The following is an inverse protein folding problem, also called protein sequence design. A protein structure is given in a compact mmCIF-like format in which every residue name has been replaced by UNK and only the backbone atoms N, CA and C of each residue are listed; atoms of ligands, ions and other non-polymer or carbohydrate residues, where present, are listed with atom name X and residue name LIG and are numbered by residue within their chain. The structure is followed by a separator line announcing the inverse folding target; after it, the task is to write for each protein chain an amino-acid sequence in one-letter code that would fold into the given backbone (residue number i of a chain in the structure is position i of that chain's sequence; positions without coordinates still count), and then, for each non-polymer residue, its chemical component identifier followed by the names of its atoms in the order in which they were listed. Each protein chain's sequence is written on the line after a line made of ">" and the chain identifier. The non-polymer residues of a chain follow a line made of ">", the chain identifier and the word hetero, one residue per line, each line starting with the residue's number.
data_IF_620845186591
#
_entry.id   IF_620845186591
#
_cell.length_a   1.000
_cell.length_b   1.000
_cell.length_c   1.000
_cell.angle_alpha   90.00
_cell.angle_beta   90.00
_cell.angle_gamma   90.00
#
_symmetry.space_group_name_H-M   'P 1'
#
loop_
_entity.id
_entity.type
_entity.pdbx_description
1 polymer ?
#
# COMPACT_ATOMS: atom_id res chain seq x y z
N UNK A 1 -32.83 16.38 -0.85
CA UNK A 1 -31.92 16.74 -1.31
C UNK A 1 -30.53 16.69 -0.62
N UNK A 2 -30.35 15.63 0.31
CA UNK A 2 -29.58 14.66 1.08
C UNK A 2 -28.21 14.23 0.56
N UNK A 3 -28.93 13.29 -1.03
CA UNK A 3 -28.43 12.24 -1.60
C UNK A 3 -27.74 12.70 -2.76
N UNK A 4 -27.80 13.99 -3.00
CA UNK A 4 -26.99 14.26 -4.11
C UNK A 4 -25.47 14.54 -3.58
N UNK A 5 -25.85 15.61 -2.66
CA UNK A 5 -24.24 15.82 -1.98
C UNK A 5 -23.31 15.03 -1.64
N UNK A 6 -23.78 13.43 -1.26
CA UNK A 6 -23.14 12.30 -0.94
C UNK A 6 -22.40 11.63 -1.98
N UNK A 7 -23.32 11.75 -2.97
CA UNK A 7 -22.57 10.89 -4.23
C UNK A 7 -21.56 11.60 -4.58
N UNK A 8 -21.31 13.45 -4.40
CA UNK A 8 -20.33 13.92 -4.91
C UNK A 8 -19.03 13.64 -4.48
N UNK A 9 -19.54 13.44 -2.92
CA UNK A 9 -18.25 13.01 -1.82
C UNK A 9 -17.51 11.99 -2.21
N UNK A 10 -18.39 10.72 -2.14
CA UNK A 10 -17.85 9.52 -2.94
C UNK A 10 -17.46 9.17 -3.94
N UNK A 11 -17.52 10.13 -5.11
CA UNK A 11 -16.78 9.66 -6.41
C UNK A 11 -15.50 10.98 -6.35
N UNK A 12 -15.27 11.81 -5.58
CA UNK A 12 -13.95 12.61 -4.83
C UNK A 12 -13.21 11.38 -4.34
N UNK A 13 -13.42 11.11 -3.26
CA UNK A 13 -13.18 10.12 -2.66
C UNK A 13 -12.25 8.75 -3.72
N UNK A 14 -13.21 8.50 -4.32
CA UNK A 14 -12.67 7.17 -5.16
C UNK A 14 -11.57 8.11 -5.97
N UNK A 15 -11.75 8.93 -6.61
CA UNK A 15 -10.97 9.76 -7.36
C UNK A 15 -9.35 9.74 -6.57
N UNK A 16 -9.43 10.77 -5.35
CA UNK A 16 -7.98 10.85 -4.82
C UNK A 16 -7.81 9.69 -4.48
N UNK A 17 -8.28 8.62 -4.21
CA UNK A 17 -7.49 6.90 -4.02
C UNK A 17 -7.32 6.40 -5.05
N UNK A 18 -7.89 6.71 -6.28
CA UNK A 18 -6.92 6.06 -7.63
C UNK A 18 -6.01 6.86 -8.18
N UNK A 19 -5.91 8.09 -7.76
CA UNK A 19 -4.83 8.99 -8.10
C UNK A 19 -3.43 8.93 -7.00
N UNK A 20 -3.75 8.03 -5.93
CA UNK A 20 -2.73 7.81 -5.00
C UNK A 20 -2.33 6.12 -5.06
N UNK A 21 -3.04 5.71 -5.86
CA UNK A 21 -2.79 4.29 -6.42
C UNK A 21 -2.29 4.39 -7.52
N UNK A 22 -2.52 5.38 -8.32
CA UNK A 22 -1.79 5.20 -9.45
C UNK A 22 -0.16 6.27 -9.56
N UNK A 23 -0.54 6.80 -8.89
CA UNK A 23 1.15 7.41 -8.26
C UNK A 23 1.96 6.05 -7.33
N UNK A 24 1.66 5.78 -6.71
CA UNK A 24 2.22 4.67 -6.39
C UNK A 24 2.46 3.64 -7.08
N UNK A 25 1.96 3.16 -7.92
CA UNK A 25 2.54 2.18 -9.22
C UNK A 25 2.78 3.20 -10.02
N UNK A 26 2.98 3.87 -10.28
CA UNK A 26 4.25 4.60 -10.87
C UNK A 26 5.38 5.20 -10.39
N UNK A 27 5.40 4.93 -9.00
CA UNK A 27 6.76 5.02 -8.63
C UNK A 27 7.38 3.61 -8.61
N UNK A 28 7.13 2.39 -8.19
CA UNK A 28 7.14 1.27 -9.39
C UNK A 28 8.19 1.07 -9.86
N UNK A 29 7.21 1.73 -11.39
CA UNK A 29 7.72 2.07 -12.58
C UNK A 29 9.04 2.73 -12.66
N UNK A 30 9.82 3.96 -11.84
CA UNK A 30 10.91 4.76 -12.12
C UNK A 30 11.77 3.98 -10.85
N UNK A 31 11.25 2.62 -10.00
CA UNK A 31 12.50 2.03 -9.52
C UNK A 31 12.81 1.01 -10.02
N UNK A 32 11.76 0.43 -10.94
CA UNK A 32 12.77 -0.42 -12.44
C UNK A 32 13.93 0.21 -13.21
N UNK A 33 13.35 1.27 -13.14
CA UNK A 33 13.78 1.97 -14.66
C UNK A 33 15.60 2.29 -14.00
N UNK A 34 15.27 2.92 -12.58
CA UNK A 34 17.03 2.85 -11.99
C UNK A 34 17.76 2.14 -11.65
N UNK A 35 17.02 0.64 -11.34
CA UNK A 35 17.15 -0.31 -11.19
C UNK A 35 17.63 -0.86 -12.11
N UNK A 36 16.77 -0.91 -13.28
CA UNK A 36 17.84 -1.55 -14.53
C UNK A 36 19.43 -0.52 -15.43
N UNK A 37 19.22 0.88 -15.22
CA UNK A 37 20.08 1.15 -15.84
C UNK A 37 21.43 1.40 -14.55
N UNK A 38 21.37 1.26 -13.01
CA UNK A 38 22.79 1.39 -12.09
C UNK A 38 23.19 -0.36 -11.99
N UNK A 39 22.24 -1.36 -13.23
CA UNK A 39 22.98 -2.86 -13.37
C UNK A 39 24.39 -2.49 -13.23
N UNK A 40 25.21 -1.76 -14.42
CA UNK A 40 26.19 -2.04 -15.03
C UNK A 40 27.34 -1.55 -14.12
N UNK A 41 27.25 -1.06 -13.02
CA UNK A 41 28.61 -0.25 -12.36
C UNK A 41 29.03 -0.87 -11.23
N UNK A 42 28.68 -1.99 -10.78
CA UNK A 42 28.83 -2.53 -9.10
C UNK A 42 29.39 -3.67 -9.64
N UNK A 43 30.93 -4.03 -9.66
CA UNK A 43 31.92 -5.05 -9.70
C UNK A 43 32.08 -5.28 -8.11
N UNK A 44 31.34 -6.00 -7.41
CA UNK A 44 31.38 -5.56 -5.86
C UNK A 44 32.51 -7.49 -6.02
N UNK A 45 33.54 -7.01 -4.76
CA UNK A 45 34.67 -8.27 -4.30
C UNK A 45 34.17 -8.80 -3.94
N UNK A 46 34.69 -10.51 -3.99
CA UNK A 46 34.02 -11.56 -3.40
C UNK A 46 33.98 -11.49 -1.71
N UNK A 47 34.30 -10.89 -1.43
CA UNK A 47 33.83 -10.81 0.21
C UNK A 47 32.56 -10.36 0.35
N UNK A 48 31.91 -9.12 -0.17
CA UNK A 48 30.96 -8.36 0.05
C UNK A 48 29.55 -10.04 -0.66
N UNK A 49 29.91 -10.56 -1.49
CA UNK A 49 29.12 -11.52 -1.69
C UNK A 49 28.44 -12.15 -0.49
N UNK A 50 29.52 -12.42 0.37
CA UNK A 50 28.73 -13.43 1.58
C UNK A 50 28.04 -12.21 2.48
N UNK A 51 27.94 -11.21 2.84
CA UNK A 51 27.47 -9.97 3.16
C UNK A 51 25.92 -10.05 2.31
N UNK A 52 26.15 -9.49 1.24
CA UNK A 52 25.25 -9.65 0.11
C UNK A 52 24.22 -10.84 0.74
N UNK A 53 24.52 -12.00 0.61
CA UNK A 53 23.35 -12.99 0.46
C UNK A 53 22.38 -12.97 1.75
N UNK A 54 23.52 -13.08 3.18
CA UNK A 54 22.65 -12.87 4.04
C UNK A 54 21.88 -11.69 4.38
N UNK A 55 21.96 -10.37 3.71
CA UNK A 55 21.18 -9.57 3.38
C UNK A 55 19.91 -9.77 2.85
N UNK A 56 19.73 -10.23 1.51
CA UNK A 56 18.73 -10.78 0.91
C UNK A 56 17.95 -11.89 1.84
N UNK A 57 18.73 -12.88 2.17
CA UNK A 57 17.87 -13.62 2.94
C UNK A 57 17.12 -13.00 3.99
N UNK A 58 17.64 -11.72 4.70
CA UNK A 58 16.52 -10.86 5.76
C UNK A 58 15.43 -9.92 4.88
N UNK A 59 16.14 -9.31 3.90
CA UNK A 59 15.05 -8.84 3.03
C UNK A 59 13.57 -9.62 2.43
N UNK A 60 14.35 -10.67 2.37
CA UNK A 60 13.37 -11.62 1.37
C UNK A 60 12.42 -12.20 2.79
N UNK A 61 12.95 -12.78 4.08
CA UNK A 61 12.42 -13.19 4.92
C UNK A 61 11.04 -11.82 5.37
N UNK A 62 11.83 -10.35 5.53
CA UNK A 62 11.05 -8.93 5.56
C UNK A 62 10.10 -8.77 4.97
N UNK A 63 9.84 -9.48 3.45
CA UNK A 63 9.41 -8.85 2.50
C UNK A 63 7.96 -10.30 2.77
N UNK A 64 8.56 -11.19 3.02
CA UNK A 64 7.06 -11.85 3.19
C UNK A 64 6.56 -11.70 4.63
N UNK A 65 7.00 -11.51 5.70
CA UNK A 65 6.39 -10.73 6.85
C UNK A 65 5.43 -9.98 6.54
N UNK A 66 5.80 -8.59 5.71
CA UNK A 66 5.21 -7.62 5.42
C UNK A 66 3.96 -8.14 4.59
N UNK A 67 4.21 -9.12 3.79
CA UNK A 67 2.99 -9.62 2.69
C UNK A 67 1.37 -10.28 3.41
N UNK A 68 2.41 -11.11 4.78
CA UNK A 68 1.35 -11.55 5.76
C UNK A 68 0.48 -10.55 6.59
N UNK A 69 1.54 -9.67 7.01
CA UNK A 69 1.11 -8.51 7.51
C UNK A 69 0.06 -7.62 7.12
N UNK A 70 -0.22 -7.46 5.65
CA UNK A 70 -0.92 -6.92 5.09
C UNK A 70 -2.31 -7.29 5.38
N UNK A 71 -2.45 -8.43 5.10
CA UNK A 71 -3.84 -9.07 5.27
C UNK A 71 -3.84 -9.40 6.68
N UNK A 72 -3.00 -9.52 7.61
CA UNK A 72 -3.41 -9.15 9.47
C UNK A 72 -4.49 -8.02 9.73
N UNK A 73 -3.04 -6.69 9.03
CA UNK A 73 -3.72 -5.47 9.37
C UNK A 73 -5.05 -5.08 8.58
N UNK A 74 -4.97 -5.58 7.56
CA UNK A 74 -5.95 -5.07 6.62
C UNK A 74 -7.75 -5.83 7.86
N UNK A 75 -7.79 -7.50 7.97
CA UNK A 75 -8.53 -7.71 8.99
C UNK A 75 -8.82 -6.75 10.12
N UNK A 76 -7.92 -6.45 10.67
CA UNK A 76 -7.39 -6.07 12.02
C UNK A 76 -8.07 -4.34 12.15
N UNK A 77 -8.15 -3.40 10.88
CA UNK A 77 -8.48 -2.64 10.62
C UNK A 77 -10.29 -2.29 10.67
N UNK A 78 -10.49 -3.09 9.95
CA UNK A 78 -12.04 -3.61 9.81
C UNK A 78 -12.86 -4.15 10.43
N UNK A 79 -11.78 -4.87 11.30
CA UNK A 79 -12.76 -5.63 12.75
C UNK A 79 -12.89 -4.51 13.78
N UNK A 80 -12.28 -3.90 14.18
CA UNK A 80 -12.18 -2.97 15.66
C UNK A 80 -12.46 -1.76 15.18
N UNK A 81 -13.86 -1.36 16.19
CA UNK A 81 -14.08 0.47 16.10
C UNK A 81 -13.22 1.14 17.23
N UNK A 82 -12.19 1.35 16.65
CA UNK A 82 -11.26 2.31 17.54
C UNK A 82 -10.49 3.18 17.09
N UNK A 83 -10.33 4.60 17.44
CA UNK A 83 -9.58 5.89 17.27
C UNK A 83 -8.29 5.79 16.88
N UNK A 84 -7.90 5.44 16.16
CA UNK A 84 -6.56 5.31 15.37
C UNK A 84 -6.77 6.14 13.90
N UNK A 85 -8.06 6.48 13.77
CA UNK A 85 -8.81 7.33 12.54
C UNK A 85 -8.53 8.30 13.13
N UNK A 86 -8.38 9.13 14.48
CA UNK A 86 -8.60 10.67 14.69
C UNK A 86 -7.21 11.33 14.49
N UNK A 87 -6.16 10.63 14.20
CA UNK A 87 -5.13 11.52 14.14
C UNK A 87 -4.55 11.49 12.17
N UNK A 88 -4.87 11.04 10.84
CA UNK A 88 -4.95 11.08 9.70
C UNK A 88 -6.28 12.21 9.97
N UNK A 89 -6.26 13.49 10.40
CA UNK A 89 -7.00 14.45 10.23
C UNK A 89 -6.62 15.28 8.60
N UNK A 90 -7.28 14.00 7.72
CA UNK A 90 -7.48 14.89 6.33
C UNK A 90 -8.38 15.95 6.64
N UNK A 91 -7.73 17.37 6.38
CA UNK A 91 -8.70 18.89 6.42
C UNK A 91 -9.58 18.70 5.15
N UNK A 92 -10.30 18.46 5.04
CA UNK A 92 -11.00 18.45 3.88
C UNK A 92 -12.41 17.84 4.54
N UNK A 93 -13.37 18.29 3.20
CA UNK A 93 -14.80 18.24 3.24
C UNK A 93 -15.40 16.59 3.43
N UNK A 94 -14.57 15.63 4.25
CA UNK A 94 -14.13 14.21 4.35
C UNK A 94 -15.05 14.32 5.95
N UNK A 95 -16.03 14.70 6.27
CA UNK A 95 -16.57 14.11 7.71
C UNK A 95 -17.10 13.18 8.43
N UNK A 96 -17.10 12.48 7.45
CA UNK A 96 -18.19 11.12 7.50
C UNK A 96 -16.35 10.26 8.01
N UNK A 97 -16.55 9.59 9.26
CA UNK A 97 -15.60 8.67 10.14
C UNK A 97 -15.76 7.35 8.92
N UNK A 98 -16.78 7.20 8.39
CA UNK A 98 -16.61 5.84 7.03
C UNK A 98 -15.06 5.99 6.34
N UNK A 99 -15.41 7.40 5.39
CA UNK A 99 -14.63 7.56 4.23
C UNK A 99 -12.71 7.41 4.96
N UNK A 100 -12.87 8.15 6.11
CA UNK A 100 -10.94 8.19 7.05
C UNK A 100 -10.85 7.09 7.15
N UNK A 101 -11.71 5.99 7.88
CA UNK A 101 -11.27 4.59 7.92
C UNK A 101 -10.45 3.94 6.67
N UNK A 102 -11.58 4.13 5.56
CA UNK A 102 -11.58 2.97 4.32
C UNK A 102 -10.10 3.86 3.73
N UNK A 103 -10.21 4.84 3.59
CA UNK A 103 -8.86 5.93 2.90
C UNK A 103 -7.72 5.49 3.94
N UNK A 104 -7.81 5.53 5.02
CA UNK A 104 -6.30 5.03 6.10
C UNK A 104 -6.04 3.75 5.77
N UNK A 105 -6.84 2.96 6.08
CA UNK A 105 -6.36 1.68 5.90
C UNK A 105 -6.30 0.74 4.04
N UNK A 106 -6.44 1.98 3.01
CA UNK A 106 -5.98 1.60 1.95
C UNK A 106 -4.75 1.88 1.68
N UNK A 107 -4.72 3.30 2.47
CA UNK A 107 -2.82 4.21 1.98
C UNK A 107 -1.97 2.67 2.81
N UNK A 108 -2.39 2.60 4.09
CA UNK A 108 -1.62 1.57 4.56
C UNK A 108 -1.09 -0.01 3.82
N UNK A 109 -2.53 -0.21 3.61
CA UNK A 109 -2.26 -1.25 2.16
C UNK A 109 -1.26 -1.03 1.25
N UNK A 110 -1.20 0.11 0.62
CA UNK A 110 -0.43 0.86 -0.40
C UNK A 110 0.79 0.86 -0.10
N UNK A 111 1.11 1.50 0.55
CA UNK A 111 3.04 1.73 1.34
C UNK A 111 3.22 0.49 1.78
N UNK A 112 2.41 -0.39 2.67
CA UNK A 112 3.20 -1.98 3.06
C UNK A 112 3.32 -2.68 1.64
N UNK A 113 2.69 -2.45 0.79
CA UNK A 113 2.66 -2.73 -0.44
C UNK A 113 4.05 -2.62 -1.43
N UNK A 114 4.21 -0.63 -1.69
CA UNK A 114 5.28 -0.51 -2.11
C UNK A 114 6.74 -0.46 -1.02
N UNK A 115 6.49 -0.83 -0.31
CA UNK A 115 7.93 -0.99 1.22
C UNK A 115 8.75 -2.49 0.43
N UNK A 116 7.59 -3.16 0.12
CA UNK A 116 8.27 -4.84 -0.97
C UNK A 116 9.27 -4.36 -2.19
N UNK A 117 8.68 -3.87 -3.12
CA UNK A 117 9.18 -3.01 -3.70
C UNK A 117 10.38 -1.85 -3.58
N UNK A 118 10.26 -1.03 -3.03
CA UNK A 118 11.63 -0.29 -2.10
C UNK A 118 12.81 -1.30 -1.74
N UNK A 119 12.47 -2.60 -1.19
CA UNK A 119 12.94 -3.82 -0.74
C UNK A 119 13.93 -4.60 -1.46
N UNK A 120 12.92 -4.68 -2.94
CA UNK A 120 13.72 -5.01 -3.97
C UNK A 120 14.68 -4.11 -4.69
N UNK A 121 14.75 -2.73 -4.71
CA UNK A 121 15.29 -1.54 -5.19
C UNK A 121 16.38 -1.47 -4.95
N UNK A 122 16.34 -1.34 -2.95
CA UNK A 122 17.45 -1.27 -2.47
C UNK A 122 18.52 -2.16 -2.75
N UNK A 123 17.79 -4.03 -2.35
CA UNK A 123 18.81 -4.93 -2.82
C UNK A 123 19.75 -5.10 -4.00
N UNK A 124 19.00 -4.60 -5.28
CA UNK A 124 19.68 -4.11 -6.80
C UNK A 124 20.71 -3.08 -6.74
N UNK A 125 20.33 -2.08 -5.75
CA UNK A 125 21.28 -0.73 -5.31
C UNK A 125 22.75 -1.35 -5.16
N UNK A 126 22.73 -2.19 -3.99
CA UNK A 126 23.83 -3.00 -3.42
C UNK A 126 24.83 -4.10 -3.83
N UNK A 127 24.17 -4.21 -5.23
CA UNK A 127 24.47 -4.88 -6.14
C UNK A 127 24.29 -6.67 -5.90
N UNK A 128 22.56 -6.65 -5.42
CA UNK A 128 21.91 -7.67 -5.85
C UNK A 128 21.88 -8.69 -7.04
N UNK A 129 21.03 -9.79 -7.11
CA UNK A 129 21.07 -10.05 -8.35
C UNK A 129 19.81 -9.05 -9.10
N UNK A 130 19.65 -8.46 -10.29
CA UNK A 130 18.58 -7.79 -10.99
C UNK A 130 17.38 -8.68 -11.09
N UNK A 131 17.10 -9.98 -11.35
CA UNK A 131 16.05 -10.89 -10.54
C UNK A 131 15.65 -10.72 -9.49
N UNK A 132 15.78 -10.55 -8.53
CA UNK A 132 15.84 -10.00 -7.26
C UNK A 132 14.64 -8.61 -6.97
N UNK A 133 15.40 -7.60 -7.56
CA UNK A 133 14.52 -6.55 -8.29
C UNK A 133 13.04 -6.96 -9.00
N UNK A 134 13.59 -7.84 -10.15
CA UNK A 134 12.25 -7.85 -11.13
C UNK A 134 10.85 -8.84 -9.79
N UNK A 135 11.14 -9.69 -9.25
CA UNK A 135 10.73 -10.74 -8.41
C UNK A 135 9.78 -9.41 -7.24
N UNK A 136 10.58 -9.14 -6.66
CA UNK A 136 10.13 -8.12 -5.17
C UNK A 136 9.30 -7.31 -5.92
N UNK A 137 9.90 -6.31 -7.17
CA UNK A 137 8.87 -5.84 -7.64
C UNK A 137 7.36 -6.02 -8.08
N UNK A 138 7.57 -7.18 -9.01
CA UNK A 138 6.51 -7.94 -9.44
C UNK A 138 5.34 -8.32 -8.23
N UNK A 139 6.29 -8.83 -7.03
CA UNK A 139 5.13 -9.00 -6.14
C UNK A 139 4.48 -7.78 -5.57
N UNK A 140 5.16 -6.64 -5.47
CA UNK A 140 5.04 -5.49 -4.86
C UNK A 140 3.65 -4.53 -6.00
N UNK A 141 3.86 -5.05 -7.11
CA UNK A 141 2.52 -4.63 -8.35
C UNK A 141 1.58 -5.44 -8.14
N UNK A 142 1.91 -6.61 -8.44
CA UNK A 142 0.54 -7.34 -7.98
C UNK A 142 -0.13 -6.86 -6.80
N UNK A 143 0.65 -7.39 -5.89
CA UNK A 143 -0.27 -6.80 -4.34
C UNK A 143 -0.88 -5.22 -4.57
N UNK A 144 -0.41 -4.37 -5.06
CA UNK A 144 -1.29 -3.02 -5.26
C UNK A 144 -2.56 -3.39 -6.60
N UNK A 145 -1.95 -4.21 -7.11
CA UNK A 145 -3.15 -4.29 -8.02
C UNK A 145 -4.53 -5.44 -7.58
N UNK A 146 -4.26 -6.32 -6.55
CA UNK A 146 -4.93 -7.28 -5.58
C UNK A 146 -6.04 -5.76 -4.64
N UNK A 147 -5.13 -4.96 -4.01
CA UNK A 147 -6.01 -4.21 -3.71
C UNK A 147 -6.16 -2.62 -3.95
N UNK A 148 -6.53 -2.95 -5.22
CA UNK A 148 -7.11 -1.46 -5.85
C UNK A 148 -8.72 -0.98 -5.12
N UNK A 149 -8.49 0.02 -5.24
CA UNK A 149 -10.30 1.15 -4.95
C UNK A 149 -11.19 0.39 -5.69
N UNK A 150 -12.10 0.10 -5.08
CA UNK A 150 -13.14 -0.48 -5.50
C UNK A 150 -14.06 0.27 -4.53
N UNK A 151 -15.08 0.51 -6.00
CA UNK A 151 -16.31 1.75 -5.30
C UNK A 151 -17.36 0.77 -4.84
N UNK A 152 -17.58 -0.72 -5.10
CA UNK A 152 -18.22 -1.49 -4.60
C UNK A 152 -18.34 -1.95 -3.06
N UNK A 153 -16.83 -1.86 -2.19
CA UNK A 153 -16.46 -1.81 -1.10
C UNK A 153 -16.99 -0.62 -0.40
N UNK A 154 -16.57 0.47 -1.01
CA UNK A 154 -17.17 1.39 -0.33
C UNK A 154 -18.74 1.87 -0.07
N UNK A 155 -19.97 1.40 -1.05
CA UNK A 155 -20.88 1.31 -1.04
C UNK A 155 -21.54 0.78 0.01
N UNK A 156 -20.74 -0.46 0.04
CA UNK A 156 -20.99 -1.70 1.07
C UNK A 156 -20.36 -1.32 2.70
N UNK A 157 -19.86 -0.14 2.78
CA UNK A 157 -18.87 0.22 4.03
C UNK A 157 -20.75 1.30 4.72
N UNK A 158 -20.79 1.90 3.73
CA UNK A 158 -21.62 3.38 3.53
C UNK A 158 -22.76 2.84 3.95
N UNK A 159 -23.62 1.32 3.65
CA UNK A 159 -24.78 1.14 3.99
C UNK A 159 -25.18 0.76 5.14
N UNK A 160 -23.79 -0.59 5.38
CA UNK A 160 -23.34 -0.59 7.04
C UNK A 160 -23.73 0.39 7.87
N UNK A 161 -22.84 1.14 7.89
CA UNK A 161 -22.96 2.31 8.66
C UNK A 161 -24.53 3.01 8.87
N UNK A 162 -24.76 3.18 7.83
CA UNK A 162 -26.30 3.68 7.86
C UNK A 162 -27.47 2.18 7.97
N UNK A 163 -26.89 0.90 8.35
CA UNK A 163 -27.86 0.35 9.21
C UNK A 163 -27.43 0.45 10.41
N UNK A 164 -26.51 1.14 11.05
CA UNK A 164 -26.35 1.12 12.43
C UNK A 164 -26.29 2.41 13.43
N UNK A 165 -27.03 2.91 13.01
CA UNK A 165 -27.29 3.99 13.33
C UNK A 165 -27.71 4.31 15.46
N UNK A 166 -27.89 2.73 16.01
CA UNK A 166 -27.92 3.14 17.40
C UNK A 166 -26.78 1.69 18.06
N UNK A 167 -26.14 2.05 17.74
CA UNK A 167 -25.07 1.42 19.36
C UNK A 167 -23.77 3.44 19.87
N UNK A 168 -24.80 3.97 20.17
CA UNK A 168 -23.59 4.57 21.08
C UNK A 168 -24.21 4.96 22.46
N UNK A 169 -23.77 3.61 23.17
CA UNK A 169 -23.51 4.15 24.67
C UNK A 169 -22.13 3.39 25.64
#
# INVERSE_FOLDING_TARGET
>A
MSSVAGDVDIKRVLRTLRLLWAAMLFSLCIYLIIGHYMKGQLILSASANLALDKLRIVLYAISILTITSIKYIRGFLLSRPSDIVRTVRMTGPLQHPVFSKYTTSMIVSLALAESVGIYGFVLSMIGGKPIDLYLLLLVSAATMYYYRPREDELAALLSQYQRQPNKSL
#
